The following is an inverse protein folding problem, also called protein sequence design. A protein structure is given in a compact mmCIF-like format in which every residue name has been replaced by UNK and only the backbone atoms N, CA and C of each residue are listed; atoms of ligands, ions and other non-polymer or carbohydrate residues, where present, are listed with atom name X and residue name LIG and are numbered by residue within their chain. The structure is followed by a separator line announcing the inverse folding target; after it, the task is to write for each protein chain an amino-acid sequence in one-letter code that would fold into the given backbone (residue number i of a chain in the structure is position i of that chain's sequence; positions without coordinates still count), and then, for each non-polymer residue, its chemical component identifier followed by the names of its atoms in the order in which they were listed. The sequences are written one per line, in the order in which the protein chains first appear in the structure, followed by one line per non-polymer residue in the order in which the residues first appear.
data_IF_214864983744
#
_entry.id   IF_214864983744
#
_cell.length_a   1.000
_cell.length_b   1.000
_cell.length_c   1.000
_cell.angle_alpha   90.00
_cell.angle_beta   90.00
_cell.angle_gamma   90.00
#
_symmetry.space_group_name_H-M   'P 1'
#
loop_
_entity.id
_entity.type
_entity.pdbx_description
1 polymer ?
#
# COMPACT_ATOMS: atom_id res chain seq x y z
N UNK A 1 10.94 -8.95 11.50
CA UNK A 1 12.68 -9.21 11.32
C UNK A 1 12.55 -10.16 10.63
N UNK A 2 12.96 -10.23 9.35
CA UNK A 2 13.43 -11.26 7.89
C UNK A 2 14.76 -11.94 8.38
N UNK A 3 14.40 -13.58 8.79
CA UNK A 3 15.62 -13.88 9.16
C UNK A 3 16.67 -14.13 7.65
N UNK A 4 17.69 -14.59 6.87
CA UNK A 4 18.50 -15.06 5.85
C UNK A 4 19.00 -16.54 6.64
N UNK A 5 18.30 -17.34 6.44
CA UNK A 5 18.75 -18.70 6.50
C UNK A 5 19.66 -19.12 5.10
N UNK A 6 21.11 -19.07 4.83
CA UNK A 6 22.20 -19.15 4.45
C UNK A 6 22.84 -20.54 4.58
N UNK A 7 22.06 -21.46 4.13
CA UNK A 7 22.45 -23.14 4.15
C UNK A 7 24.48 -22.96 3.58
N UNK A 8 25.56 -22.52 4.34
CA UNK A 8 26.81 -22.76 4.11
C UNK A 8 27.19 -24.41 4.70
N UNK A 9 27.68 -24.89 3.35
CA UNK A 9 27.95 -26.23 3.90
C UNK A 9 29.31 -26.55 4.48
N UNK A 10 30.18 -25.59 4.42
CA UNK A 10 31.66 -25.36 4.78
C UNK A 10 31.48 -24.78 6.34
N UNK A 11 31.07 -23.90 6.66
CA UNK A 11 31.42 -23.13 7.98
C UNK A 11 30.44 -23.04 8.33
N UNK A 12 30.22 -23.59 10.23
CA UNK A 12 29.18 -23.05 11.27
C UNK A 12 29.44 -21.39 11.28
N UNK A 13 27.79 -21.01 10.71
CA UNK A 13 27.99 -19.54 10.68
C UNK A 13 27.53 -19.13 12.72
N UNK A 14 28.14 -18.38 13.00
CA UNK A 14 27.57 -17.95 14.36
C UNK A 14 26.80 -16.47 13.91
N UNK A 15 25.71 -16.71 14.75
CA UNK A 15 24.55 -15.33 15.00
C UNK A 15 25.60 -14.04 15.30
N UNK A 16 25.48 -13.11 14.48
CA UNK A 16 26.22 -11.86 15.19
C UNK A 16 26.15 -12.07 16.46
N UNK A 17 27.41 -11.70 17.14
CA UNK A 17 27.69 -11.46 18.76
C UNK A 17 27.07 -10.56 19.40
N UNK A 18 26.36 -8.82 18.58
CA UNK A 18 25.62 -8.26 19.79
C UNK A 18 24.32 -9.11 20.08
N UNK A 19 23.95 -9.91 19.10
CA UNK A 19 22.59 -10.15 19.19
C UNK A 19 22.75 -11.60 20.59
N UNK A 20 24.06 -12.31 20.43
CA UNK A 20 23.93 -13.02 21.02
C UNK A 20 23.95 -12.37 22.88
N UNK A 21 25.09 -11.76 23.02
CA UNK A 21 24.99 -10.82 24.34
C UNK A 21 23.66 -10.53 24.09
N UNK A 22 22.96 -9.77 23.70
CA UNK A 22 21.72 -9.86 23.87
C UNK A 22 20.56 -10.20 24.81
N UNK A 23 20.66 -11.50 24.02
CA UNK A 23 19.62 -12.43 24.21
C UNK A 23 20.21 -13.83 24.86
N UNK A 24 21.71 -14.08 25.22
CA UNK A 24 22.20 -14.63 26.15
C UNK A 24 21.84 -16.12 26.21
N UNK A 25 21.21 -16.69 25.07
CA UNK A 25 21.00 -18.36 25.10
C UNK A 25 21.80 -19.45 25.71
N UNK A 26 21.44 -20.32 26.33
CA UNK A 26 22.43 -21.19 26.83
C UNK A 26 21.80 -22.29 25.65
N UNK A 27 23.31 -22.79 25.55
CA UNK A 27 23.37 -23.86 24.94
C UNK A 27 24.28 -25.32 25.08
N UNK A 28 23.58 -26.22 24.91
CA UNK A 28 24.56 -27.22 24.72
C UNK A 28 25.48 -27.36 23.48
N UNK A 29 26.40 -27.62 23.34
CA UNK A 29 27.22 -27.13 22.38
C UNK A 29 27.28 -28.43 21.78
N UNK A 30 27.50 -29.38 22.70
CA UNK A 30 27.70 -31.05 22.24
C UNK A 30 26.14 -31.86 21.28
N UNK A 31 25.51 -31.80 21.69
CA UNK A 31 24.15 -31.55 21.09
C UNK A 31 23.89 -30.16 19.72
N UNK A 32 24.64 -29.04 20.01
CA UNK A 32 24.15 -28.10 18.70
C UNK A 32 22.72 -27.50 19.83
N UNK A 33 21.98 -27.34 20.64
CA UNK A 33 20.81 -27.57 21.01
C UNK A 33 20.36 -26.27 22.01
N UNK A 34 19.38 -25.48 21.94
CA UNK A 34 19.40 -24.43 22.81
C UNK A 34 18.32 -25.18 23.92
N UNK A 35 19.42 -24.73 25.19
CA UNK A 35 18.20 -25.60 26.88
C UNK A 35 17.71 -24.46 27.08
N UNK A 36 17.81 -23.19 27.29
CA UNK A 36 17.35 -22.01 27.61
C UNK A 36 17.61 -20.74 27.68
N UNK A 37 16.29 -19.90 27.12
CA UNK A 37 16.77 -18.28 26.39
C UNK A 37 16.79 -17.83 28.35
N UNK A 38 17.47 -16.59 27.86
CA UNK A 38 17.74 -15.67 28.85
C UNK A 38 16.85 -14.76 29.05
N UNK A 39 16.62 -13.80 30.32
CA UNK A 39 15.37 -13.46 31.10
C UNK A 39 15.04 -12.23 29.58
N UNK A 40 16.01 -11.27 29.30
CA UNK A 40 15.40 -10.38 28.28
C UNK A 40 14.13 -10.98 27.40
N UNK A 41 14.74 -12.74 26.49
CA UNK A 41 14.08 -13.54 25.45
C UNK A 41 12.43 -13.35 25.70
N UNK A 42 11.89 -13.49 27.17
CA UNK A 42 10.93 -13.93 27.68
C UNK A 42 10.30 -12.86 27.52
N UNK A 43 10.22 -11.80 27.82
CA UNK A 43 10.34 -10.53 28.34
C UNK A 43 9.96 -9.53 26.35
N UNK A 44 10.67 -9.41 25.55
CA UNK A 44 10.85 -8.68 24.77
C UNK A 44 10.25 -9.81 23.24
N UNK A 45 10.26 -11.19 22.81
CA UNK A 45 9.78 -11.83 22.06
C UNK A 45 8.90 -12.90 22.38
N UNK A 46 8.44 -13.25 23.49
CA UNK A 46 7.65 -14.56 24.01
C UNK A 46 6.11 -13.85 24.08
N UNK A 47 6.17 -11.98 24.38
CA UNK A 47 4.76 -11.25 24.78
C UNK A 47 4.29 -10.74 23.91
N UNK A 48 5.25 -11.17 22.17
CA UNK A 48 4.49 -10.77 21.15
C UNK A 48 3.63 -11.60 19.82
N UNK A 49 3.64 -12.78 20.69
CA UNK A 49 3.13 -14.48 20.19
C UNK A 49 1.86 -14.60 20.88
N UNK A 50 0.94 -13.76 21.90
CA UNK A 50 -0.63 -13.80 22.37
C UNK A 50 -1.09 -12.54 21.73
N UNK A 51 -2.11 -13.08 21.18
CA UNK A 51 -2.99 -12.19 20.45
C UNK A 51 -3.98 -12.13 21.66
N UNK A 52 -2.96 -10.92 22.34
CA UNK A 52 -4.07 -10.05 23.62
C UNK A 52 -5.83 -9.25 23.27
N UNK A 53 -6.38 -9.34 23.82
CA UNK A 53 -7.94 -8.68 22.69
C UNK A 53 -7.25 -7.57 22.52
N UNK A 54 -7.28 -7.65 21.50
CA UNK A 54 -7.22 -6.23 20.82
C UNK A 54 -8.18 -4.88 21.58
N UNK A 55 -7.75 -4.47 22.57
CA UNK A 55 -8.34 -3.05 22.45
C UNK A 55 -8.06 -2.56 21.47
N UNK A 56 -9.34 -2.08 21.17
CA UNK A 56 -9.77 -1.07 20.39
C UNK A 56 -10.05 0.66 21.08
N UNK A 57 -8.16 0.88 20.93
CA UNK A 57 -8.28 2.13 21.25
C UNK A 57 -9.08 2.96 20.90
N UNK A 58 -10.09 3.76 21.36
CA UNK A 58 -10.86 4.31 21.02
C UNK A 58 -10.27 5.92 20.62
N UNK A 59 -9.88 5.66 18.81
CA UNK A 59 -9.21 6.99 18.57
C UNK A 59 -10.12 8.13 18.56
N UNK A 60 -8.97 9.18 19.03
CA UNK A 60 -10.01 10.52 19.87
C UNK A 60 -9.85 11.15 17.78
N UNK A 61 -11.09 11.37 17.39
CA UNK A 61 -10.55 11.61 16.17
C UNK A 61 -11.20 13.00 16.74
N UNK A 62 -10.03 13.73 15.75
CA UNK A 62 -10.19 15.35 15.63
C UNK A 62 -11.15 15.93 14.59
N UNK A 63 -12.47 16.03 15.04
CA UNK A 63 -13.31 17.11 14.09
C UNK A 63 -13.57 18.10 14.13
N UNK A 64 -12.26 19.19 14.74
CA UNK A 64 -12.62 20.74 15.01
C UNK A 64 -12.88 21.09 13.80
N UNK A 65 -12.49 20.39 12.24
CA UNK A 65 -12.60 21.22 10.78
C UNK A 65 -13.55 20.81 10.82
N UNK A 66 -14.06 19.78 11.14
CA UNK A 66 -15.14 19.09 10.49
C UNK A 66 -17.39 19.59 11.27
N UNK A 67 -18.07 20.49 10.28
CA UNK A 67 -19.26 20.77 11.02
C UNK A 67 -19.97 19.85 11.66
N UNK A 68 -20.57 20.23 12.67
CA UNK A 68 -21.15 19.31 13.94
C UNK A 68 -22.07 18.86 12.76
N UNK A 69 -22.54 18.53 11.93
CA UNK A 69 -23.98 18.25 11.14
C UNK A 69 -23.12 17.04 10.84
N UNK A 70 -22.04 16.71 10.69
CA UNK A 70 -21.41 15.49 9.73
C UNK A 70 -20.86 14.41 10.57
N UNK A 71 -20.98 15.15 12.12
CA UNK A 71 -20.48 14.65 13.07
C UNK A 71 -21.00 12.79 13.59
N UNK A 72 -22.07 12.56 12.98
CA UNK A 72 -22.76 11.28 12.71
C UNK A 72 -22.08 10.74 12.26
N UNK A 73 -20.84 10.80 10.99
CA UNK A 73 -20.58 10.46 9.89
C UNK A 73 -19.07 10.26 10.17
N UNK A 74 -18.55 10.40 11.74
CA UNK A 74 -17.23 10.64 12.16
C UNK A 74 -16.17 9.58 11.50
N UNK A 75 -16.45 8.01 11.79
CA UNK A 75 -15.93 6.86 11.25
C UNK A 75 -14.95 6.88 9.87
N UNK A 76 -15.80 7.90 8.90
CA UNK A 76 -15.06 8.28 7.97
C UNK A 76 -14.25 9.21 7.45
N UNK A 77 -13.44 10.06 8.88
CA UNK A 77 -12.46 10.77 8.79
C UNK A 77 -11.87 10.11 9.84
N UNK A 78 -11.55 9.06 9.41
CA UNK A 78 -10.73 7.67 10.23
C UNK A 78 -9.65 7.88 9.46
N UNK A 79 -8.32 8.44 9.54
CA UNK A 79 -7.20 8.34 9.10
C UNK A 79 -6.32 7.03 9.10
N UNK A 80 -6.40 6.06 10.03
CA UNK A 80 -6.24 5.07 10.31
C UNK A 80 -7.13 3.76 9.23
N UNK A 81 -8.60 4.27 9.68
CA UNK A 81 -9.29 3.47 8.53
C UNK A 81 -9.19 3.63 7.06
N UNK A 82 -8.97 5.01 6.53
CA UNK A 82 -8.58 5.28 4.82
C UNK A 82 -6.87 4.87 4.83
N UNK A 83 -5.98 4.19 5.97
CA UNK A 83 -5.16 3.92 5.56
C UNK A 83 -4.70 2.54 5.62
N UNK A 84 -5.73 1.95 5.91
CA UNK A 84 -6.05 0.52 6.15
C UNK A 84 -6.36 -0.41 4.82
N UNK A 85 -6.12 -1.50 5.18
CA UNK A 85 -5.93 -2.25 3.49
C UNK A 85 -7.41 -2.92 3.99
N UNK A 86 -8.61 -2.09 2.61
CA UNK A 86 -9.88 -2.06 2.00
C UNK A 86 -9.71 -4.02 1.99
N UNK A 87 -11.40 -4.03 2.33
CA UNK A 87 -12.04 -5.55 1.68
C UNK A 87 -11.70 -5.66 0.10
N UNK A 88 -11.69 -6.98 -0.73
CA UNK A 88 -11.83 -7.01 -1.66
C UNK A 88 -13.57 -7.07 -1.97
N UNK A 89 -13.90 -6.29 -3.82
CA UNK A 89 -14.85 -5.99 -3.47
C UNK A 89 -15.07 -6.47 -5.35
N UNK A 90 -16.24 -6.43 -6.01
CA UNK A 90 -16.33 -6.20 -7.32
C UNK A 90 -15.44 -5.45 -7.99
N UNK A 91 -15.17 -4.45 -7.91
CA UNK A 91 -14.56 -3.10 -8.63
C UNK A 91 -13.04 -3.58 -8.64
N UNK A 92 -12.41 -4.60 -7.78
CA UNK A 92 -10.81 -4.79 -7.59
C UNK A 92 -10.46 -4.61 -8.88
N UNK A 93 -9.03 -3.57 -8.91
CA UNK A 93 -8.41 -3.24 -9.89
C UNK A 93 -8.23 -4.60 -10.79
N UNK A 94 -8.26 -5.20 -11.94
CA UNK A 94 -7.88 -6.48 -12.72
C UNK A 94 -6.61 -5.57 -13.44
N UNK A 95 -5.41 -6.05 -13.76
CA UNK A 95 -4.36 -6.28 -14.50
C UNK A 95 -4.11 -7.10 -15.78
N UNK A 96 -5.15 -7.41 -16.62
CA UNK A 96 -5.36 -8.22 -17.82
C UNK A 96 -3.91 -7.88 -18.81
N UNK A 97 -3.07 -8.29 -18.72
CA UNK A 97 -2.49 -8.72 -19.83
C UNK A 97 -2.32 -9.05 -21.54
N UNK A 98 -1.35 -8.20 -22.38
CA UNK A 98 -2.00 -9.10 -23.56
C UNK A 98 -1.68 -10.71 -23.74
N UNK A 99 -2.21 -11.62 -24.75
CA UNK A 99 -2.00 -12.65 -24.88
C UNK A 99 -0.57 -13.16 -25.29
N UNK A 100 0.46 -13.86 -24.29
CA UNK A 100 2.14 -14.21 -24.59
C UNK A 100 2.90 -13.01 -24.08
N UNK A 101 2.33 -11.65 -23.33
CA UNK A 101 3.33 -10.45 -22.53
C UNK A 101 3.50 -10.72 -21.24
N UNK A 102 4.52 -10.70 -20.79
CA UNK A 102 5.07 -10.71 -19.09
C UNK A 102 5.16 -9.41 -19.21
N UNK A 103 5.33 -9.24 -17.87
CA UNK A 103 5.43 -7.33 -16.72
C UNK A 103 7.30 -7.52 -17.03
N UNK A 104 7.73 -6.19 -17.88
CA UNK A 104 9.52 -6.36 -17.75
C UNK A 104 9.99 -5.96 -16.75
N UNK A 105 11.11 -6.22 -16.61
CA UNK A 105 12.11 -6.07 -15.68
C UNK A 105 12.22 -4.44 -15.61
N UNK A 106 11.97 -3.86 -14.68
CA UNK A 106 11.83 -2.04 -14.57
C UNK A 106 13.29 -1.99 -14.10
N UNK A 107 13.80 -0.57 -14.25
CA UNK A 107 15.19 -0.74 -13.73
C UNK A 107 15.44 0.10 -11.90
N UNK A 108 16.20 -0.08 -11.56
CA UNK A 108 16.54 0.16 -10.18
C UNK A 108 17.42 1.78 -10.26
N UNK A 109 16.46 2.73 -9.89
CA UNK A 109 16.89 4.09 -9.77
C UNK A 109 17.93 4.57 -8.60
N UNK A 110 18.84 5.12 -8.81
CA UNK A 110 20.01 5.60 -7.79
C UNK A 110 18.75 6.46 -7.19
N UNK A 111 18.61 6.46 -5.92
CA UNK A 111 18.40 7.24 -4.90
C UNK A 111 19.44 8.34 -4.25
N UNK A 112 19.12 9.78 -4.46
CA UNK A 112 20.04 10.14 -3.48
C UNK A 112 19.51 10.51 -1.77
N UNK A 113 20.16 10.79 -0.62
CA UNK A 113 20.36 10.22 0.93
C UNK A 113 19.39 10.38 1.00
N UNK A 114 18.91 11.85 1.03
CA UNK A 114 17.02 12.24 1.66
C UNK A 114 16.04 11.19 0.60
N UNK A 115 16.42 11.00 -0.47
CA UNK A 115 15.28 10.01 -0.96
C UNK A 115 15.69 8.57 -0.56
N UNK A 116 16.53 7.79 -0.05
CA UNK A 116 16.81 6.66 0.63
C UNK A 116 15.98 6.83 2.09
N UNK A 117 16.26 8.12 2.90
CA UNK A 117 15.13 8.40 3.66
C UNK A 117 13.72 8.10 3.74
N UNK A 118 13.29 8.94 2.60
CA UNK A 118 12.02 8.97 2.16
C UNK A 118 11.82 7.22 1.59
N UNK A 119 12.42 6.62 1.03
CA UNK A 119 11.50 5.51 0.68
C UNK A 119 11.80 4.37 1.55
N UNK A 120 12.81 4.44 2.45
CA UNK A 120 12.40 3.68 3.73
C UNK A 120 11.48 3.73 4.75
N UNK A 121 11.21 5.15 4.87
CA UNK A 121 9.36 5.79 5.86
C UNK A 121 8.66 4.90 5.38
N UNK A 122 8.59 5.21 3.90
CA UNK A 122 7.78 4.76 2.49
C UNK A 122 7.01 3.22 2.95
N UNK A 123 8.43 2.56 2.59
CA UNK A 123 8.13 1.29 2.60
C UNK A 123 7.74 0.53 4.00
N UNK A 124 8.96 1.00 5.19
CA UNK A 124 8.36 0.53 6.80
C UNK A 124 6.49 0.93 6.57
N UNK A 125 6.30 2.29 6.56
CA UNK A 125 4.13 2.64 6.64
C UNK A 125 3.72 2.10 6.15
N UNK A 126 4.42 1.58 4.79
CA UNK A 126 3.32 0.84 3.52
C UNK A 126 2.88 -0.37 4.11
N UNK A 127 4.60 -1.60 4.50
CA UNK A 127 3.93 -2.18 5.07
C UNK A 127 3.36 -2.36 6.57
N UNK A 128 3.18 -1.39 7.37
CA UNK A 128 2.90 -1.96 8.35
C UNK A 128 1.43 -1.23 8.35
N UNK A 129 0.87 -0.39 7.48
CA UNK A 129 -0.67 -0.42 6.68
C UNK A 129 -1.14 -1.92 6.07
N UNK A 130 0.00 -2.43 5.31
CA UNK A 130 -0.44 -3.58 4.79
C UNK A 130 -0.73 -3.59 3.40
N UNK A 131 -0.64 -2.36 2.92
CA UNK A 131 -0.97 -2.00 1.21
C UNK A 131 0.39 -2.62 0.62
N UNK A 132 1.48 -2.90 1.20
CA UNK A 132 2.23 -3.44 0.33
C UNK A 132 2.83 -4.93 1.09
N UNK A 133 3.51 -5.62 0.15
CA UNK A 133 4.03 -7.29 0.99
C UNK A 133 4.98 -7.07 0.26
N UNK A 134 6.50 -8.18 0.98
CA UNK A 134 7.87 -8.26 0.00
C UNK A 134 7.13 -9.29 -0.71
N UNK A 135 7.77 -9.05 -2.34
CA UNK A 135 7.57 -9.97 -3.41
C UNK A 135 8.63 -10.46 -4.26
N UNK A 136 8.16 -11.86 -4.70
CA UNK A 136 9.35 -12.89 -5.44
C UNK A 136 8.58 -12.98 -6.56
N UNK A 137 7.98 -12.07 -7.35
CA UNK A 137 7.08 -11.67 -8.54
C UNK A 137 8.85 -11.63 -9.65
N UNK A 138 8.22 -12.23 -11.09
CA UNK A 138 9.20 -12.15 -11.78
C UNK A 138 8.97 -10.65 -12.38
N UNK A 139 7.98 -9.86 -11.90
CA UNK A 139 7.95 -8.26 -12.41
C UNK A 139 8.78 -7.43 -11.56
N UNK A 140 9.32 -6.38 -12.20
CA UNK A 140 9.88 -5.27 -10.84
C UNK A 140 9.98 -3.91 -11.47
N UNK A 141 8.86 -3.07 -11.35
CA UNK A 141 8.66 -2.07 -12.05
C UNK A 141 10.07 -0.52 -11.31
N UNK A 142 10.77 0.17 -11.45
CA UNK A 142 11.27 0.86 -11.07
C UNK A 142 10.84 2.02 -9.80
N UNK A 143 11.12 2.05 -8.76
CA UNK A 143 10.54 3.13 -7.56
C UNK A 143 11.89 4.13 -7.72
N UNK A 144 11.17 5.68 -7.78
CA UNK A 144 11.71 6.95 -7.93
C UNK A 144 11.14 7.72 -7.27
N UNK A 145 11.46 8.87 -7.08
CA UNK A 145 10.60 10.11 -6.06
C UNK A 145 10.47 11.44 -7.48
N UNK A 146 9.23 11.78 -6.98
CA UNK A 146 9.08 13.38 -7.89
C UNK A 146 8.79 14.19 -6.66
N UNK A 147 9.83 15.43 -7.23
CA UNK A 147 9.78 16.99 -6.12
C UNK A 147 8.10 17.17 -6.61
N UNK A 148 7.52 17.25 -5.07
CA UNK A 148 6.03 18.22 -5.20
C UNK A 148 6.63 19.41 -5.12
N UNK A 149 5.36 20.85 -5.02
CA UNK A 149 6.06 21.84 -5.58
C UNK A 149 6.00 22.60 -3.87
N UNK A 150 5.81 21.52 -2.35
CA UNK A 150 6.06 22.30 -1.45
C UNK A 150 7.12 21.63 -0.72
N UNK A 151 8.03 21.15 -1.57
CA UNK A 151 9.40 20.80 -1.47
C UNK A 151 9.69 19.25 -1.04
N UNK A 152 8.60 18.79 -0.70
CA UNK A 152 8.18 17.02 -0.07
C UNK A 152 8.78 16.58 -1.68
N UNK A 153 8.52 15.16 -1.51
CA UNK A 153 8.49 13.66 -2.32
C UNK A 153 7.52 12.90 -2.19
N UNK A 154 7.46 12.94 -3.80
CA UNK A 154 6.14 11.99 -3.80
C UNK A 154 7.11 10.44 -4.47
N UNK A 155 6.67 9.09 -3.76
CA UNK A 155 6.77 7.97 -4.40
C UNK A 155 6.59 7.78 -5.48
N UNK A 156 7.02 7.29 -7.07
CA UNK A 156 6.81 7.03 -8.14
C UNK A 156 7.00 5.63 -8.70
N UNK A 157 6.09 4.88 -8.67
CA UNK A 157 6.56 3.79 -9.75
C UNK A 157 6.66 3.66 -11.16
N UNK A 158 7.48 3.39 -11.70
CA UNK A 158 7.39 3.72 -13.36
C UNK A 158 6.60 2.19 -14.02
N UNK A 159 4.95 2.19 -14.24
CA UNK A 159 4.68 1.13 -14.44
C UNK A 159 4.20 1.17 -16.17
N UNK A 160 5.12 2.30 -17.02
CA UNK A 160 5.12 2.20 -18.61
C UNK A 160 5.10 0.95 -18.87
N UNK A 161 6.06 0.28 -18.76
CA UNK A 161 6.16 -1.20 -19.09
C UNK A 161 4.89 -2.22 -18.69
N UNK A 162 4.95 -2.25 -17.75
CA UNK A 162 3.41 -3.09 -17.54
C UNK A 162 1.95 -2.19 -18.34
N UNK A 163 2.08 -1.01 -18.14
CA UNK A 163 0.91 -0.18 -18.59
C UNK A 163 1.00 -0.39 -20.64
N UNK A 164 1.72 -0.86 -21.31
CA UNK A 164 1.74 -0.90 -22.95
C UNK A 164 1.66 -2.76 -22.92
N UNK A 165 1.50 -3.65 -21.60
CA UNK A 165 1.06 -5.00 -22.50
C UNK A 165 -0.28 -5.23 -21.73
N UNK A 166 -0.32 -4.02 -20.86
CA UNK A 166 -1.78 -4.29 -19.98
C UNK A 166 -3.17 -3.63 -21.04
N UNK A 167 -4.05 -4.42 -21.28
CA UNK A 167 -5.16 -4.53 -21.97
C UNK A 167 -6.30 -3.25 -21.24
N UNK A 168 -6.28 -2.29 -22.48
CA UNK A 168 -6.94 -0.69 -21.96
C UNK A 168 -8.15 -1.28 -21.43
N UNK A 169 -8.67 -0.77 -20.43
CA UNK A 169 -10.24 -0.40 -19.85
C UNK A 169 -10.39 0.87 -20.91
N UNK A 170 -11.53 0.58 -21.47
CA UNK A 170 -12.40 2.05 -22.14
C UNK A 170 -13.72 2.62 -21.52
N UNK A 171 -13.73 2.33 -19.95
CA UNK A 171 -14.93 2.78 -19.05
C UNK A 171 -15.02 4.10 -19.89
N UNK A 172 -16.52 4.71 -20.02
CA UNK A 172 -16.40 5.76 -20.39
C UNK A 172 -16.18 6.83 -19.12
N UNK A 173 -14.87 8.13 -19.29
CA UNK A 173 -15.27 8.96 -18.33
C UNK A 173 -15.93 10.56 -19.13
N UNK A 174 -16.12 10.94 -18.00
CA UNK A 174 -17.03 11.90 -18.41
C UNK A 174 -16.33 13.32 -19.13
N UNK A 175 -16.90 13.69 -19.94
CA UNK A 175 -16.31 15.12 -20.33
C UNK A 175 -16.12 16.06 -19.78
N UNK A 176 -15.42 17.05 -18.83
CA UNK A 176 -15.65 18.03 -18.33
C UNK A 176 -16.64 18.79 -18.69
N UNK A 177 -16.81 19.29 -20.31
CA UNK A 177 -18.04 19.91 -20.23
C UNK A 177 -19.73 19.65 -19.68
N UNK A 178 -19.62 18.35 -20.07
CA UNK A 178 -20.93 17.30 -19.84
C UNK A 178 -20.68 17.54 -18.23
N UNK A 179 -19.69 17.69 -17.53
CA UNK A 179 -19.81 17.37 -16.17
C UNK A 179 -20.12 18.96 -15.56
N UNK A 180 -20.05 20.31 -16.37
CA UNK A 180 -20.32 21.02 -15.70
C UNK A 180 -21.80 21.49 -16.19
N UNK A 181 -22.46 21.06 -17.37
CA UNK A 181 -23.70 21.09 -18.10
C UNK A 181 -24.69 20.60 -16.93
N UNK A 182 -24.20 19.42 -16.35
CA UNK A 182 -25.21 18.64 -15.06
C UNK A 182 -25.15 19.53 -13.81
N UNK A 183 -24.18 20.09 -13.65
CA UNK A 183 -24.14 21.46 -12.54
C UNK A 183 -24.60 23.10 -12.80
N UNK A 184 -25.07 23.03 -13.64
CA UNK A 184 -25.53 24.54 -13.70
C UNK A 184 -26.84 25.17 -13.54
N UNK A 185 -27.41 23.91 -13.32
CA UNK A 185 -28.80 24.63 -12.25
C UNK A 185 -28.88 24.31 -10.60
N UNK A 186 -27.34 24.19 -10.02
CA UNK A 186 -27.06 24.00 -8.63
C UNK A 186 -26.48 25.25 -8.16
N UNK A 187 -27.10 25.72 -7.14
CA UNK A 187 -26.84 26.81 -6.43
C UNK A 187 -25.64 26.71 -5.19
N UNK A 188 -25.34 25.67 -4.73
CA UNK A 188 -25.38 25.34 -3.45
C UNK A 188 -24.04 23.71 -4.25
N UNK A 189 -22.67 24.14 -4.04
CA UNK A 189 -21.66 22.59 -4.45
C UNK A 189 -20.84 22.68 -2.98
N UNK A 190 -20.96 20.80 -2.89
CA UNK A 190 -20.28 20.32 -2.16
C UNK A 190 -18.76 19.51 -2.36
N UNK A 191 -18.10 19.76 -2.05
CA UNK A 191 -16.84 18.83 -2.45
C UNK A 191 -16.26 18.12 -1.42
N UNK A 192 -16.18 16.52 -2.22
CA UNK A 192 -15.58 15.64 -1.08
C UNK A 192 -14.52 15.38 -1.89
N UNK A 193 -13.04 15.14 -0.91
CA UNK A 193 -11.84 14.99 -1.57
C UNK A 193 -11.65 13.33 -0.71
N UNK A 194 -11.88 12.31 -1.64
CA UNK A 194 -11.43 11.24 -1.05
C UNK A 194 -9.26 10.40 -0.50
N UNK A 195 -9.08 10.66 0.32
CA UNK A 195 -7.31 10.50 0.80
C UNK A 195 -7.06 9.00 0.30
N UNK A 196 -5.61 9.66 -0.91
CA UNK A 196 -5.20 8.11 -1.47
C UNK A 196 -6.45 7.36 -1.78
N UNK A 197 -7.79 8.02 -2.81
CA UNK A 197 -8.78 7.30 -3.53
C UNK A 197 -8.55 6.17 -3.82
N UNK A 198 -6.92 6.02 -5.21
CA UNK A 198 -7.01 4.86 -5.36
C UNK A 198 -6.88 3.64 -4.70
N UNK A 199 -5.88 3.87 -3.16
CA UNK A 199 -5.47 3.05 -1.89
C UNK A 199 -6.43 2.45 -1.87
N UNK A 200 -8.15 2.60 -1.62
CA UNK A 200 -9.53 1.99 -1.51
C UNK A 200 -9.92 0.91 -1.95
N UNK A 201 -8.81 0.48 -3.36
CA UNK A 201 -9.50 -0.67 -4.21
C UNK A 201 -8.24 -1.52 -3.97
N UNK A 202 -8.48 -2.39 -3.82
CA UNK A 202 -7.50 -3.69 -4.29
C UNK A 202 -7.26 -3.73 -5.35
N UNK A 203 -5.98 -4.33 -5.43
CA UNK A 203 -5.72 -5.26 -6.74
C UNK A 203 -6.52 -6.48 -6.69
N UNK A 204 -7.14 -6.88 -7.98
CA UNK A 204 -7.40 -8.17 -7.92
C UNK A 204 -6.88 -9.29 -7.63
N UNK A 205 -7.10 -10.21 -7.00
CA UNK A 205 -7.02 -11.53 -6.57
C UNK A 205 -6.42 -12.53 -7.17
N UNK A 206 -4.92 -12.76 -7.62
CA UNK A 206 -4.01 -13.38 -8.36
C UNK A 206 -3.14 -12.57 -9.28
N UNK A 207 -3.47 -10.61 -9.50
CA UNK A 207 -3.02 -10.06 -10.13
C UNK A 207 -1.68 -9.21 -9.36
N UNK A 208 -1.52 -9.04 -8.03
CA UNK A 208 -0.89 -8.68 -6.94
C UNK A 208 0.42 -8.13 -7.50
N UNK A 209 0.86 -9.90 -7.84
CA UNK A 209 2.92 -9.86 -8.48
C UNK A 209 2.72 -8.87 -9.55
N UNK A 210 2.10 -8.15 -10.61
CA UNK A 210 2.40 -8.00 -11.49
C UNK A 210 2.49 -6.11 -11.65
N UNK A 211 1.88 -5.62 -9.98
CA UNK A 211 2.41 -4.57 -9.49
C UNK A 211 3.74 -4.37 -9.02
N UNK A 212 4.20 -5.67 -8.42
CA UNK A 212 5.67 -5.57 -8.04
C UNK A 212 6.82 -4.64 -8.74
N UNK A 213 7.62 -4.08 -7.84
CA UNK A 213 8.23 -3.07 -7.86
C UNK A 213 9.75 -2.92 -7.16
N UNK A 214 10.81 -2.45 -7.34
CA UNK A 214 12.06 -2.90 -7.06
C UNK A 214 12.45 -1.76 -6.35
N UNK A 215 13.32 -1.63 -5.38
CA UNK A 215 13.96 -0.80 -4.45
C UNK A 215 15.77 -1.01 -4.74
N UNK A 216 15.94 -0.08 -4.00
CA UNK A 216 17.66 -0.51 -3.67
C UNK A 216 17.82 -1.53 -2.08
N UNK A 217 16.69 -1.65 -1.56
CA UNK A 217 16.75 -2.51 -0.26
C UNK A 217 15.83 -3.42 -0.53
N UNK A 218 14.94 -3.60 -1.19
CA UNK A 218 14.12 -5.10 -1.52
C UNK A 218 13.15 -4.95 -2.66
N UNK A 219 12.70 -5.65 -2.54
CA UNK A 219 11.44 -5.75 -3.63
C UNK A 219 9.65 -6.60 -3.04
N UNK A 220 8.95 -5.88 -3.55
CA UNK A 220 7.47 -5.45 -2.75
C UNK A 220 6.54 -5.38 -3.82
N UNK A 221 5.20 -5.67 -4.01
CA UNK A 221 3.95 -5.86 -4.76
C UNK A 221 3.34 -4.91 -3.67
N UNK A 222 2.29 -3.97 -4.38
CA UNK A 222 1.01 -3.58 -3.92
C UNK A 222 -0.38 -4.50 -3.93
N UNK A 223 -0.78 -4.35 -3.22
CA UNK A 223 -2.10 -5.27 -2.67
C UNK A 223 -3.57 -4.14 -2.82
N UNK A 224 -3.06 -2.97 -2.99
CA UNK A 224 -4.12 -1.83 -3.46
C UNK A 224 -4.26 -0.85 -4.79
N UNK A 225 -4.54 -0.51 -5.51
CA UNK A 225 -4.63 0.03 -6.61
C UNK A 225 -3.74 0.92 -6.28
N UNK A 226 -2.09 0.90 -7.08
CA UNK A 226 -1.23 2.13 -6.96
C UNK A 226 -1.68 3.64 -7.61
N UNK A 227 -1.03 4.31 -8.16
CA UNK A 227 -0.77 5.18 -8.84
C UNK A 227 0.38 4.84 -9.70
N UNK A 228 -0.57 5.18 -11.50
CA UNK A 228 0.49 5.17 -12.27
C UNK A 228 -0.06 4.12 -13.29
N UNK A 229 -1.14 3.29 -12.93
CA UNK A 229 -1.40 1.97 -13.35
C UNK A 229 -2.63 2.22 -14.90
N UNK A 230 -2.63 2.13 -15.74
CA UNK A 230 -3.18 2.58 -17.01
C UNK A 230 -4.52 2.58 -16.97
N UNK A 231 -5.45 1.64 -15.68
CA UNK A 231 -6.75 1.25 -15.73
C UNK A 231 -7.63 2.02 -14.71
N UNK A 232 -6.39 2.42 -13.91
CA UNK A 232 -6.77 3.16 -12.43
C UNK A 232 -7.79 3.85 -12.21
N UNK A 233 -7.78 4.99 -13.49
CA UNK A 233 -8.45 5.66 -13.93
C UNK A 233 -10.20 5.13 -13.79
N UNK A 234 -10.30 3.86 -14.34
CA UNK A 234 -11.40 3.65 -15.48
C UNK A 234 -11.78 2.51 -14.14
N UNK A 235 -11.46 1.77 -13.38
CA UNK A 235 -11.82 0.88 -12.44
C UNK A 235 -12.64 1.92 -11.08
N UNK A 236 -11.73 3.34 -10.82
CA UNK A 236 -12.40 4.14 -9.56
C UNK A 236 -13.84 5.00 -10.24
N UNK A 237 -13.62 5.54 -11.39
CA UNK A 237 -15.05 5.99 -12.28
C UNK A 237 -15.84 4.57 -11.84
N UNK A 238 -15.72 3.41 -12.42
CA UNK A 238 -17.00 2.65 -12.45
C UNK A 238 -17.26 2.50 -10.97
N UNK A 239 -16.22 2.06 -9.92
CA UNK A 239 -16.67 2.03 -8.66
C UNK A 239 -17.61 3.37 -8.10
N UNK A 240 -17.46 4.83 -8.10
CA UNK A 240 -17.99 6.17 -8.16
C UNK A 240 -19.40 6.12 -8.31
N UNK A 241 -19.31 5.56 -9.69
CA UNK A 241 -20.87 5.40 -10.71
C UNK A 241 -21.62 4.62 -10.12
N UNK A 242 -21.19 3.74 -9.82
CA UNK A 242 -21.94 2.45 -8.68
C UNK A 242 -22.25 2.86 -7.31
N UNK A 243 -21.60 3.56 -6.83
CA UNK A 243 -22.02 3.85 -5.43
C UNK A 243 -22.94 5.15 -5.46
N UNK A 244 -22.91 5.54 -6.43
CA UNK A 244 -23.65 6.46 -6.31
C UNK A 244 -24.82 6.78 -7.40
N UNK A 245 -25.29 5.68 -7.76
CA UNK A 245 -26.14 5.83 -8.80
C UNK A 245 -27.65 5.80 -7.79
N UNK A 246 -27.98 5.42 -6.90
CA UNK A 246 -29.34 5.72 -6.24
C UNK A 246 -29.05 6.78 -5.51
N UNK A 247 -27.89 8.20 -5.31
CA UNK A 247 -28.19 9.19 -5.15
C UNK A 247 -28.75 9.98 -5.19
N UNK A 248 -29.95 10.27 -6.01
CA UNK A 248 -31.06 10.81 -6.07
C UNK A 248 -31.46 11.82 -5.26
N UNK A 249 -31.92 13.23 -5.00
CA UNK A 249 -31.75 13.94 -5.84
C UNK A 249 -30.04 14.69 -6.09
N UNK A 250 -29.28 14.21 -5.68
CA UNK A 250 -28.11 15.04 -5.49
C UNK A 250 -27.14 14.47 -6.98
N UNK A 251 -27.01 15.60 -7.59
CA UNK A 251 -26.45 15.48 -8.81
C UNK A 251 -24.91 15.20 -8.52
N UNK A 252 -24.03 14.04 -8.77
CA UNK A 252 -22.59 14.15 -8.74
C UNK A 252 -21.76 14.34 -9.66
N UNK A 253 -20.33 14.69 -9.92
CA UNK A 253 -19.52 14.98 -10.83
C UNK A 253 -18.32 14.48 -9.71
N UNK A 254 -17.56 13.40 -10.68
CA UNK A 254 -15.72 13.34 -10.23
C UNK A 254 -15.09 13.92 -11.01
N UNK A 255 -14.35 15.04 -10.41
CA UNK A 255 -13.56 15.77 -11.11
C UNK A 255 -12.27 15.30 -11.01
N UNK A 256 -11.24 15.35 -11.75
CA UNK A 256 -9.58 14.63 -11.10
C UNK A 256 -8.78 15.89 -11.25
#
# INVERSE_FOLDING_TARGET
MCFHLIRSPEFPVILSYPWLLQHNPHFDWSTGTVLSWGPTCQTTCMVQSSPGPVLESQESLDLSLVPIQYHHLKAVFSKKKATSLPPHHPYDCAIELLPGTCPPRGRIFSLSPPERTAMDKYINESLAAGIIRPSTSPAGAGFFFVSKKDGGLRPCIDYRGLNKITIRNRYPLPLMATAFEILQEASIFTKLDLRNAYHLVRIRQGDEWKTAFNTPTGHYEYLVMPFGLTNAPAVFQALINDILRHAQPVRVCLLR
#
